data_IF_693766666934
#
_entry.id   IF_693766666934
#
_cell.length_a   1.000
_cell.length_b   1.000
_cell.length_c   1.000
_cell.angle_alpha   90.00
_cell.angle_beta   90.00
_cell.angle_gamma   90.00
#
_symmetry.space_group_name_H-M   'P 1'
#
loop_
_entity.id
_entity.type
_entity.pdbx_description
1 polymer ?
#
# COMPACT_ATOMS: atom_id res chain seq x y z
N UNK A 1 10.12 1.39 11.08
CA UNK A 1 11.05 0.60 12.11
C UNK A 1 10.76 -0.97 11.53
N UNK A 2 10.94 -2.01 10.99
CA UNK A 2 10.91 -3.13 10.56
C UNK A 2 10.95 -4.47 11.64
N UNK A 3 10.02 -5.04 12.04
CA UNK A 3 9.52 -5.96 13.08
C UNK A 3 9.66 -7.47 12.22
N UNK A 4 9.96 -8.44 12.69
CA UNK A 4 10.12 -9.95 12.37
C UNK A 4 9.00 -9.87 12.67
N UNK A 5 7.91 -10.76 12.42
CA UNK A 5 6.64 -11.45 12.31
C UNK A 5 6.73 -12.98 12.06
N UNK A 6 7.65 -13.57 11.13
CA UNK A 6 8.00 -15.19 10.92
C UNK A 6 9.36 -15.04 10.34
N UNK A 7 9.79 -16.30 10.19
CA UNK A 7 11.19 -16.49 9.72
C UNK A 7 11.24 -15.91 8.28
N UNK A 8 12.06 -15.28 8.40
CA UNK A 8 12.97 -14.73 6.97
C UNK A 8 11.55 -13.82 6.57
N UNK A 9 10.53 -13.37 7.21
CA UNK A 9 9.62 -12.33 7.11
C UNK A 9 9.48 -11.19 8.37
N UNK A 10 9.54 -9.92 7.84
CA UNK A 10 9.66 -8.65 8.39
C UNK A 10 8.24 -7.48 7.89
N UNK A 11 7.99 -6.47 8.86
CA UNK A 11 6.72 -5.44 8.33
C UNK A 11 7.37 -4.13 8.99
N UNK A 12 6.84 -3.47 7.80
CA UNK A 12 7.33 -1.92 8.42
C UNK A 12 5.85 -1.90 8.05
N UNK A 13 5.15 -1.22 9.53
CA UNK A 13 3.55 -0.08 9.51
C UNK A 13 3.56 0.57 9.20
N UNK A 14 2.70 1.54 8.32
CA UNK A 14 2.60 2.43 8.27
C UNK A 14 2.19 3.18 9.87
N UNK A 15 2.12 4.59 9.86
CA UNK A 15 1.96 4.95 11.08
C UNK A 15 0.64 5.50 11.12
N UNK A 16 0.27 6.36 9.22
CA UNK A 16 -0.53 6.73 8.42
C UNK A 16 -1.74 6.22 8.03
N UNK A 17 -1.72 4.69 7.61
CA UNK A 17 -2.69 4.12 6.96
C UNK A 17 -2.49 2.40 7.54
N UNK A 18 -1.48 2.44 8.67
CA UNK A 18 -1.98 0.93 9.09
C UNK A 18 -1.69 -0.11 7.92
N UNK A 19 -1.07 0.01 6.78
CA UNK A 19 -0.70 -0.74 5.71
C UNK A 19 0.97 -1.24 5.87
N UNK A 20 1.06 -2.34 5.64
CA UNK A 20 2.61 -3.16 5.63
C UNK A 20 3.13 -2.81 4.62
N UNK A 21 4.44 -2.55 4.79
CA UNK A 21 5.62 -2.93 4.24
C UNK A 21 5.91 -4.45 4.66
N UNK A 22 6.20 -5.26 3.32
CA UNK A 22 6.96 -6.64 3.61
C UNK A 22 7.85 -6.59 3.24
N UNK A 23 8.93 -7.22 3.69
CA UNK A 23 10.28 -7.78 3.90
C UNK A 23 10.73 -9.14 3.65
N UNK A 24 10.35 -10.04 3.12
CA UNK A 24 10.44 -11.53 2.52
C UNK A 24 12.39 -11.80 2.17
N UNK A 25 12.98 -12.37 3.29
CA UNK A 25 14.45 -12.65 3.16
C UNK A 25 14.25 -14.07 2.17
N UNK A 26 14.98 -13.90 0.97
CA UNK A 26 15.46 -14.50 0.25
C UNK A 26 17.10 -15.73 0.07
N UNK A 27 17.82 -16.04 -0.73
CA UNK A 27 18.71 -16.67 -0.39
C UNK A 27 19.58 -15.54 -0.86
N UNK A 28 19.45 -14.85 -1.71
CA UNK A 28 20.25 -13.93 -2.64
C UNK A 28 19.88 -12.57 -2.36
N UNK A 29 18.59 -12.14 -2.20
CA UNK A 29 18.50 -10.82 -1.27
C UNK A 29 16.93 -10.98 -0.82
N UNK A 30 16.08 -9.94 -0.60
CA UNK A 30 14.92 -9.68 -0.51
C UNK A 30 13.52 -9.18 -0.92
N UNK A 31 12.88 -9.58 -1.59
CA UNK A 31 11.60 -9.55 -1.90
C UNK A 31 11.30 -8.31 -1.01
N UNK A 32 10.80 -6.86 -1.42
CA UNK A 32 10.24 -5.87 -0.66
C UNK A 32 8.76 -5.88 -1.68
N UNK A 33 7.89 -5.56 -0.71
CA UNK A 33 6.25 -5.48 -0.92
C UNK A 33 5.70 -4.27 -0.19
N UNK A 34 5.25 -3.36 -1.18
CA UNK A 34 5.11 -1.94 -0.46
C UNK A 34 5.57 -1.34 -0.19
N UNK A 35 7.29 -1.01 -0.72
CA UNK A 35 8.13 0.05 0.02
C UNK A 35 7.50 1.42 1.03
N UNK A 36 6.36 1.75 1.38
CA UNK A 36 6.09 2.36 2.29
C UNK A 36 5.06 3.54 1.27
N UNK A 37 4.50 4.65 2.05
CA UNK A 37 3.49 5.94 0.92
C UNK A 37 4.80 7.02 0.88
N UNK A 38 4.97 7.48 2.10
CA UNK A 38 5.76 8.76 2.27
C UNK A 38 7.02 8.61 2.26
N UNK A 39 8.06 9.37 1.70
CA UNK A 39 9.52 9.77 1.66
C UNK A 39 10.07 9.04 3.13
N UNK A 40 9.73 9.54 4.46
CA UNK A 40 10.37 9.35 5.45
C UNK A 40 10.26 8.01 5.69
N UNK A 41 9.02 7.29 5.37
CA UNK A 41 8.66 5.87 5.64
C UNK A 41 10.07 5.43 4.68
N UNK A 42 10.00 5.63 3.66
CA UNK A 42 11.07 4.82 2.89
C UNK A 42 12.55 4.81 2.88
N UNK A 43 12.72 6.21 3.47
CA UNK A 43 13.83 6.75 4.01
C UNK A 43 14.37 5.61 5.34
N UNK A 44 13.05 5.36 6.53
CA UNK A 44 13.71 4.62 7.46
C UNK A 44 13.99 3.17 7.10
N UNK A 45 13.06 2.28 6.26
CA UNK A 45 12.46 1.33 5.26
C UNK A 45 14.18 1.19 4.71
N UNK A 46 14.47 2.08 3.87
CA UNK A 46 16.01 2.08 3.58
C UNK A 46 17.00 1.74 4.10
N UNK A 47 17.06 2.60 5.47
CA UNK A 47 18.03 2.66 6.82
C UNK A 47 17.68 1.16 7.00
N UNK A 48 16.64 0.13 7.58
CA UNK A 48 16.32 -0.79 8.00
C UNK A 48 17.01 -2.10 7.08
N UNK A 49 16.92 -1.95 5.49
CA UNK A 49 17.46 -2.82 4.80
C UNK A 49 18.96 -2.76 5.06
N UNK A 50 19.74 -1.50 4.48
CA UNK A 50 20.90 -1.20 4.67
C UNK A 50 21.92 -2.02 6.17
N UNK A 51 21.02 -2.06 7.15
CA UNK A 51 21.49 -2.31 8.55
C UNK A 51 21.30 -4.00 8.56
N UNK A 52 20.52 -4.56 7.46
CA UNK A 52 20.14 -6.22 7.44
C UNK A 52 21.26 -5.97 6.55
N UNK A 53 21.87 -5.72 6.06
CA UNK A 53 23.03 -6.46 5.00
C UNK A 53 22.92 -6.99 3.35
N UNK A 54 21.67 -6.81 3.02
CA UNK A 54 21.04 -7.24 2.44
C UNK A 54 20.25 -6.85 1.35
N UNK A 55 20.50 -6.77 -0.19
CA UNK A 55 19.95 -5.87 -1.21
C UNK A 55 18.80 -6.21 -1.48
N UNK A 56 18.31 -5.67 -1.45
CA UNK A 56 16.52 -5.74 -2.45
C UNK A 56 16.55 -6.54 -3.60
N UNK A 57 16.53 -7.53 -3.81
CA UNK A 57 16.74 -8.49 -4.92
C UNK A 57 15.77 -7.99 -6.17
N UNK A 58 14.32 -7.80 -5.38
CA UNK A 58 13.37 -7.76 -6.26
C UNK A 58 11.93 -6.97 -5.56
N UNK A 59 11.54 -5.81 -6.05
CA UNK A 59 10.30 -5.21 -5.22
C UNK A 59 9.05 -5.60 -6.02
N UNK A 60 7.61 -5.44 -5.38
CA UNK A 60 6.35 -5.61 -5.56
C UNK A 60 5.72 -4.36 -4.85
N UNK A 61 5.51 -3.32 -5.58
CA UNK A 61 4.44 -2.50 -5.05
C UNK A 61 3.16 -2.94 -5.47
N UNK A 62 2.15 -3.07 -4.90
CA UNK A 62 0.72 -3.07 -5.16
C UNK A 62 0.45 -1.73 -6.00
N UNK A 63 0.94 -0.59 -5.49
CA UNK A 63 0.91 0.64 -5.79
C UNK A 63 2.03 1.72 -6.46
N UNK A 64 2.79 1.39 -7.73
CA UNK A 64 3.85 1.70 -8.48
C UNK A 64 4.05 3.23 -9.00
N UNK A 65 3.60 4.43 -8.47
CA UNK A 65 3.06 5.69 -9.26
C UNK A 65 4.51 5.66 -9.92
N UNK A 66 6.10 5.83 -8.94
CA UNK A 66 6.92 6.35 -9.80
C UNK A 66 7.48 5.83 -10.55
N UNK A 67 7.42 4.47 -11.03
CA UNK A 67 7.90 3.65 -12.13
C UNK A 67 6.60 3.31 -12.96
N UNK A 68 5.47 3.72 -13.06
CA UNK A 68 4.12 3.60 -13.96
C UNK A 68 4.60 3.68 -15.17
N UNK A 69 5.47 4.66 -15.96
CA UNK A 69 5.91 4.69 -17.05
C UNK A 69 6.48 3.53 -17.61
N UNK A 70 7.65 3.09 -16.64
CA UNK A 70 8.57 1.56 -17.26
C UNK A 70 7.83 0.64 -16.79
N UNK A 71 6.57 0.14 -16.42
CA UNK A 71 6.20 -1.01 -16.26
C UNK A 71 4.43 -1.40 -17.09
N UNK A 72 5.07 -2.11 -18.04
CA UNK A 72 3.92 -2.95 -19.35
C UNK A 72 3.29 -3.61 -18.52
N UNK A 73 3.51 -3.93 -17.30
CA UNK A 73 1.79 -5.01 -16.43
C UNK A 73 2.02 -4.91 -15.00
N UNK A 74 0.85 -4.11 -14.23
CA UNK A 74 0.71 -4.67 -12.95
C UNK A 74 0.05 -5.41 -12.20
N UNK A 75 0.15 -6.41 -11.34
CA UNK A 75 -0.29 -7.66 -11.12
C UNK A 75 -1.17 -7.27 -9.62
N UNK A 76 -2.05 -6.90 -9.19
CA UNK A 76 -2.30 -6.46 -7.78
C UNK A 76 -2.64 -7.42 -7.26
N UNK A 77 -2.31 -7.37 -5.98
CA UNK A 77 -3.07 -8.03 -4.92
C UNK A 77 -4.36 -8.79 -4.88
N UNK A 78 -5.57 -7.97 -5.39
CA UNK A 78 -6.91 -8.58 -6.00
C UNK A 78 -7.32 -7.79 -6.95
N UNK A 79 -8.05 -8.46 -7.27
CA UNK A 79 -8.49 -7.61 -8.99
C UNK A 79 -7.95 -8.15 -10.23
N UNK A 80 -8.10 -7.51 -11.55
CA UNK A 80 -7.96 -7.80 -12.76
C UNK A 80 -6.35 -7.05 -12.55
N UNK A 81 -5.64 -7.90 -13.26
CA UNK A 81 -4.44 -7.74 -13.97
C UNK A 81 -4.21 -6.12 -14.47
N UNK A 82 -3.88 -4.97 -14.85
CA UNK A 82 -3.84 -3.80 -15.33
C UNK A 82 -2.48 -3.90 -16.44
N UNK A 83 -2.45 -3.15 -17.91
CA UNK A 83 -1.71 -3.59 -18.56
C UNK A 83 -1.67 -1.83 -19.25
N UNK A 84 -0.46 -1.68 -19.90
CA UNK A 84 0.02 -0.35 -20.69
C UNK A 84 -0.80 1.41 -19.26
N UNK A 85 -1.68 2.05 -20.55
CA UNK A 85 -2.08 3.15 -19.40
C UNK A 85 -3.20 2.29 -18.17
N UNK A 86 -3.46 1.75 -18.49
CA UNK A 86 -4.08 0.74 -16.83
C UNK A 86 -3.19 1.32 -15.73
N UNK A 87 -2.45 0.75 -16.20
CA UNK A 87 -0.98 0.94 -15.24
C UNK A 87 -1.24 2.64 -14.19
N UNK A 88 -1.20 3.58 -14.56
CA UNK A 88 -1.23 4.55 -14.47
C UNK A 88 -2.42 4.44 -13.63
N UNK A 89 -3.28 4.88 -14.73
CA UNK A 89 -4.54 4.54 -14.10
C UNK A 89 -5.38 4.11 -12.87
N UNK A 90 -4.94 3.12 -12.80
CA UNK A 90 -5.19 2.48 -11.09
C UNK A 90 -4.53 3.09 -9.93
N UNK A 91 -3.05 3.28 -10.61
CA UNK A 91 -1.99 4.37 -9.60
C UNK A 91 -3.04 5.15 -8.72
N UNK A 92 -3.47 6.13 -9.71
CA UNK A 92 -4.14 7.57 -9.69
C UNK A 92 -5.44 7.10 -8.78
N UNK A 93 -6.38 6.35 -9.37
CA UNK A 93 -7.16 6.03 -8.39
C UNK A 93 -7.11 5.36 -6.67
N UNK A 94 -5.90 4.46 -6.83
CA UNK A 94 -5.68 4.08 -5.69
C UNK A 94 -4.87 5.56 -4.77
N UNK A 95 -4.42 6.14 -5.46
CA UNK A 95 -3.79 7.46 -4.60
C UNK A 95 -4.75 8.65 -3.93
N UNK A 96 -6.12 8.71 -4.64
CA UNK A 96 -7.05 9.27 -4.67
C UNK A 96 -7.67 9.24 -3.83
N UNK A 97 -8.32 7.91 -3.65
CA UNK A 97 -8.86 6.83 -2.34
C UNK A 97 -8.32 6.94 -1.56
N UNK A 98 -6.51 7.19 -1.06
CA UNK A 98 -5.60 7.03 0.09
C UNK A 98 -6.28 8.56 0.69
N UNK A 99 -5.72 9.49 -0.58
CA UNK A 99 -6.10 11.45 0.10
C UNK A 99 -7.52 11.32 0.41
N UNK A 100 -8.67 10.80 -0.24
CA UNK A 100 -9.92 11.13 0.62
C UNK A 100 -10.63 10.53 1.40
N UNK A 101 -9.95 9.19 1.84
CA UNK A 101 -9.74 8.48 3.05
C UNK A 101 -8.89 9.34 4.28
N UNK A 102 -7.63 9.37 3.83
CA UNK A 102 -6.88 10.74 5.04
C UNK A 102 -7.92 11.94 5.45
N UNK A 103 -8.23 12.65 4.29
CA UNK A 103 -8.57 13.83 4.67
C UNK A 103 -10.47 13.96 4.69
N UNK A 104 -11.14 12.34 5.33
CA UNK A 104 -12.44 12.41 5.18
C UNK A 104 -13.02 12.43 4.52
N UNK A 105 -12.60 12.76 3.04
CA UNK A 105 -13.41 13.24 1.99
C UNK A 105 -14.62 11.65 1.57
N UNK A 106 -15.84 11.93 0.62
CA UNK A 106 -16.25 11.16 0.40
C UNK A 106 -15.78 10.79 -0.90
N UNK A 107 -15.10 9.38 -1.08
CA UNK A 107 -14.53 8.97 -2.15
C UNK A 107 -15.37 8.95 -3.74
N UNK A 108 -14.47 8.93 -4.25
CA UNK A 108 -15.21 9.45 -5.78
C UNK A 108 -15.09 7.69 -7.01
N UNK A 109 -13.70 6.55 -6.26
CA UNK A 109 -13.03 5.85 -6.84
C UNK A 109 -14.31 5.08 -7.46
N UNK A 110 -14.40 4.57 -8.50
CA UNK A 110 -15.41 3.97 -9.40
C UNK A 110 -15.82 2.56 -8.50
N UNK A 111 -14.54 1.97 -8.15
CA UNK A 111 -14.27 0.45 -7.54
C UNK A 111 -15.16 0.53 -5.59
N UNK A 112 -15.80 1.68 -5.35
CA UNK A 112 -16.17 1.87 -3.91
C UNK A 112 -17.88 2.42 -4.59
N UNK A 113 -17.88 3.34 -5.24
CA UNK A 113 -19.21 3.93 -5.42
C UNK A 113 -19.91 3.34 -6.37
N UNK A 114 -19.18 2.21 -7.10
CA UNK A 114 -19.98 1.65 -8.34
C UNK A 114 -19.50 0.33 -8.72
N UNK A 115 -19.63 -0.74 -7.60
CA UNK A 115 -18.35 -1.76 -8.20
C UNK A 115 -19.03 -2.70 -9.00
N UNK A 116 -18.06 -3.17 -9.59
CA UNK A 116 -18.42 -4.15 -10.67
C UNK A 116 -19.12 -5.51 -9.93
N UNK A 117 -20.03 -6.39 -10.27
CA UNK A 117 -20.72 -7.92 -9.61
C UNK A 117 -19.98 -8.18 -9.23
N UNK A 118 -20.38 -8.99 -8.03
CA UNK A 118 -19.65 -9.87 -6.96
C UNK A 118 -18.17 -9.00 -6.22
N UNK A 119 -18.51 -7.75 -6.68
CA UNK A 119 -17.44 -6.68 -5.76
C UNK A 119 -17.90 -5.78 -5.01
N UNK A 120 -19.05 -6.28 -4.16
CA UNK A 120 -20.16 -5.25 -3.68
C UNK A 120 -19.44 -5.08 -2.09
N UNK A 121 -18.41 -6.49 -1.60
CA UNK A 121 -17.81 -5.82 -0.68
C UNK A 121 -16.18 -4.79 -0.48
N UNK A 122 -16.06 -4.18 -1.18
CA UNK A 122 -15.10 -3.53 -1.56
C UNK A 122 -15.63 -1.91 -0.88
N UNK A 123 -16.99 -2.01 -0.73
CA UNK A 123 -17.59 -0.29 -0.19
C UNK A 123 -17.81 -0.69 1.30
N UNK A 124 -18.03 -2.11 1.84
CA UNK A 124 -17.92 -2.52 3.10
C UNK A 124 -16.48 -2.11 3.90
N UNK A 125 -15.07 -2.45 3.10
CA UNK A 125 -14.46 -2.01 3.53
C UNK A 125 -13.71 -0.25 3.50
N UNK A 126 -14.25 0.24 2.65
CA UNK A 126 -14.27 1.03 2.59
C UNK A 126 -15.09 2.06 4.01
N UNK A 127 -15.93 1.94 3.92
CA UNK A 127 -16.80 2.00 5.25
C UNK A 127 -16.46 1.90 6.72
N UNK A 128 -15.20 0.30 6.41
CA UNK A 128 -14.73 -0.07 8.04
C UNK A 128 -12.97 0.82 8.10
N UNK A 129 -12.82 0.55 6.89
CA UNK A 129 -11.29 1.90 6.99
C UNK A 129 -11.47 3.62 7.29
N UNK A 130 -12.97 4.17 6.90
CA UNK A 130 -13.52 5.68 7.13
C UNK A 130 -13.88 5.37 8.53
N UNK A 131 -14.22 4.93 9.30
CA UNK A 131 -14.56 4.60 10.30
C UNK A 131 -13.96 4.43 11.10
N UNK A 132 -12.66 3.82 11.23
CA UNK A 132 -11.53 3.21 11.95
C UNK A 132 -10.21 4.44 11.96
N UNK A 133 -10.17 5.48 10.61
CA UNK A 133 -9.46 6.84 11.02
C UNK A 133 -10.47 7.54 11.57
N UNK A 134 -11.50 8.06 11.51
CA UNK A 134 -12.25 9.04 12.16
C UNK A 134 -12.42 8.59 13.67
N UNK A 135 -12.39 7.24 13.89
CA UNK A 135 -12.05 7.13 15.58
C UNK A 135 -11.02 7.18 16.05
N UNK A 136 -9.41 7.70 15.25
CA UNK A 136 -8.21 8.08 15.43
C UNK A 136 -8.52 9.44 15.50
N UNK A 137 -8.83 10.17 14.81
CA UNK A 137 -9.07 11.65 14.29
C UNK A 137 -9.61 12.57 16.13
N UNK A 138 -10.22 11.42 16.19
CA UNK A 138 -11.06 11.91 17.75
C UNK A 138 -9.84 12.22 19.13
N UNK A 139 -9.46 13.55 19.55
CA UNK A 139 -8.79 13.39 20.30
C UNK A 139 -9.02 12.72 21.65
N UNK A 140 -8.65 11.97 22.62
CA UNK A 140 -9.09 11.20 23.29
C UNK A 140 -8.94 12.46 24.26
N UNK A 141 -10.45 13.19 24.96
CA UNK A 141 -10.59 13.67 25.59
C UNK A 141 -9.83 13.06 27.18
N UNK A 142 -9.30 13.60 27.74
CA UNK A 142 -8.52 13.82 29.17
C UNK A 142 -8.01 12.50 29.83
#
# INVERSE_FOLDING_TARGET
MLKQVAEGVLIHQSELLENNSVVVQGRDGVLLVDAGITGAEMTCLANDLRELGRPVAAGFSRHPEGVADDVDVLIPGHGSVARDGEVRARIKLDRAYVEDLRDARVSSDPRVVSPKPGWEWTSGIHDGQARKLARRSTPRDA
#
